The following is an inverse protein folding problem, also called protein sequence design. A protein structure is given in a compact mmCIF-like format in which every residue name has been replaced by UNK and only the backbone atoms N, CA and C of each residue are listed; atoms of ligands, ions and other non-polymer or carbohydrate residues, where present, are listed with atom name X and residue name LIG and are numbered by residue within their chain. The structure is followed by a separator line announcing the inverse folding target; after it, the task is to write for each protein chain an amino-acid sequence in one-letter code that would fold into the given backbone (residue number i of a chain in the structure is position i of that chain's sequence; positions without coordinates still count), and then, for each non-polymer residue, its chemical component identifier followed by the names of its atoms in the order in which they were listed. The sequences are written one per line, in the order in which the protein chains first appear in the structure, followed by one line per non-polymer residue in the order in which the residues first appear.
data_IF_889194471020
#
_entry.id   IF_889194471020
#
_cell.length_a   1.000
_cell.length_b   1.000
_cell.length_c   1.000
_cell.angle_alpha   90.00
_cell.angle_beta   90.00
_cell.angle_gamma   90.00
#
_symmetry.space_group_name_H-M   'P 1'
#
loop_
_entity.id
_entity.type
_entity.pdbx_description
1 polymer ?
2 branched ?
3 non-polymer ?
4 water ?
#
# COMPACT_ATOMS: atom_id res chain seq x y z
N UNK A 5 11.73 -11.55 19.68
CA UNK A 5 10.98 -12.14 20.83
C UNK A 5 9.68 -11.35 21.06
N UNK A 6 8.57 -12.09 21.20
CA UNK A 6 7.24 -11.52 21.33
C UNK A 6 6.74 -11.82 22.74
N UNK A 7 6.49 -10.79 23.54
CA UNK A 7 5.92 -10.98 24.87
C UNK A 7 4.44 -11.41 24.76
N UNK A 8 3.94 -11.94 25.88
CA UNK A 8 2.57 -12.44 25.97
C UNK A 8 1.58 -11.30 25.79
N UNK A 9 0.48 -11.57 25.09
CA UNK A 9 -0.66 -10.67 25.11
C UNK A 9 -1.24 -10.65 26.53
N UNK A 10 -1.78 -9.51 26.96
CA UNK A 10 -2.57 -9.54 28.18
C UNK A 10 -3.92 -10.20 27.99
N UNK A 11 -4.59 -10.51 29.11
CA UNK A 11 -5.98 -10.97 29.09
C UNK A 11 -6.83 -9.97 28.30
N UNK A 12 -7.71 -10.48 27.45
CA UNK A 12 -8.64 -9.67 26.68
C UNK A 12 -9.97 -10.40 26.60
N UNK A 13 -11.06 -9.64 26.68
CA UNK A 13 -12.42 -10.18 26.56
C UNK A 13 -12.97 -9.70 25.22
N UNK A 14 -13.30 -10.65 24.36
CA UNK A 14 -13.83 -10.35 23.03
C UNK A 14 -14.65 -11.55 22.55
N UNK A 15 -15.48 -11.34 21.52
CA UNK A 15 -16.31 -12.42 21.01
C UNK A 15 -15.50 -13.60 20.49
N UNK A 16 -15.94 -14.79 20.87
CA UNK A 16 -15.31 -16.04 20.41
C UNK A 16 -15.46 -16.21 18.91
N UNK A 17 -14.34 -16.46 18.19
CA UNK A 17 -14.50 -16.83 16.80
C UNK A 17 -15.10 -18.24 16.71
N UNK A 18 -16.01 -18.46 15.77
CA UNK A 18 -16.69 -19.74 15.64
C UNK A 18 -16.36 -20.28 14.28
N UNK A 19 -15.81 -21.48 14.26
CA UNK A 19 -15.23 -21.99 13.04
C UNK A 19 -16.31 -22.37 12.03
N UNK A 20 -17.53 -22.63 12.50
CA UNK A 20 -18.67 -22.92 11.64
C UNK A 20 -19.52 -21.69 11.28
N UNK A 21 -19.02 -20.50 11.63
CA UNK A 21 -19.57 -19.20 11.22
C UNK A 21 -18.46 -18.37 10.55
N UNK A 22 -18.45 -18.26 9.22
CA UNK A 22 -17.53 -17.34 8.54
C UNK A 22 -17.75 -15.88 8.94
N UNK A 23 -16.68 -15.09 8.95
CA UNK A 23 -16.77 -13.62 9.12
C UNK A 23 -17.53 -12.97 7.92
N UNK A 24 -17.13 -13.34 6.71
CA UNK A 24 -17.64 -12.81 5.46
C UNK A 24 -17.85 -14.02 4.55
N UNK A 25 -19.07 -14.19 4.04
CA UNK A 25 -19.43 -15.21 3.04
C UNK A 25 -19.53 -14.69 1.62
N UNK A 26 -19.46 -13.37 1.45
CA UNK A 26 -19.70 -12.71 0.17
C UNK A 26 -18.42 -12.47 -0.63
N UNK A 27 -17.27 -12.65 0.01
CA UNK A 27 -15.99 -12.37 -0.63
C UNK A 27 -14.95 -13.40 -0.23
N UNK A 28 -13.95 -13.51 -1.11
CA UNK A 28 -12.72 -14.27 -0.82
C UNK A 28 -11.89 -13.53 0.22
N UNK A 29 -11.60 -14.21 1.33
CA UNK A 29 -10.84 -13.62 2.44
C UNK A 29 -9.43 -14.19 2.62
N UNK A 30 -9.08 -15.18 1.81
CA UNK A 30 -7.72 -15.75 1.80
C UNK A 30 -7.34 -16.08 0.37
N UNK A 31 -6.10 -15.78 -0.03
CA UNK A 31 -5.64 -16.13 -1.36
C UNK A 31 -5.32 -17.64 -1.43
N UNK A 32 -5.14 -18.17 -2.66
CA UNK A 32 -4.71 -19.58 -2.76
C UNK A 32 -3.30 -19.90 -2.25
N UNK A 33 -2.50 -18.88 -1.92
CA UNK A 33 -1.22 -19.07 -1.30
C UNK A 33 -1.30 -18.73 0.22
N UNK A 34 -2.52 -18.67 0.74
CA UNK A 34 -2.78 -18.56 2.20
C UNK A 34 -2.38 -17.19 2.77
N UNK A 35 -2.55 -16.16 1.95
CA UNK A 35 -2.42 -14.75 2.41
C UNK A 35 -3.80 -14.21 2.69
N UNK A 36 -4.01 -13.63 3.87
CA UNK A 36 -5.28 -12.95 4.11
C UNK A 36 -5.56 -11.82 3.11
N UNK A 37 -6.83 -11.73 2.71
CA UNK A 37 -7.36 -10.57 1.98
C UNK A 37 -8.15 -9.75 3.00
N UNK A 38 -7.73 -8.50 3.20
CA UNK A 38 -8.21 -7.71 4.33
C UNK A 38 -9.48 -6.95 3.97
N UNK A 39 -10.59 -7.40 4.55
CA UNK A 39 -11.89 -6.79 4.48
C UNK A 39 -12.39 -6.49 5.89
N UNK A 40 -13.28 -5.49 6.02
CA UNK A 40 -13.94 -5.27 7.29
C UNK A 40 -14.72 -6.51 7.75
N UNK A 41 -14.59 -6.84 9.01
CA UNK A 41 -15.23 -8.01 9.61
C UNK A 41 -14.31 -9.21 9.71
N UNK A 42 -13.17 -9.19 9.02
CA UNK A 42 -12.20 -10.29 9.09
C UNK A 42 -11.20 -10.16 10.23
N UNK A 43 -11.04 -8.97 10.83
CA UNK A 43 -10.03 -8.75 11.86
C UNK A 43 -10.60 -8.10 13.10
N UNK A 44 -10.06 -8.50 14.24
CA UNK A 44 -10.33 -7.86 15.52
C UNK A 44 -9.16 -6.91 15.72
N UNK A 45 -9.43 -5.62 15.52
CA UNK A 45 -8.39 -4.61 15.60
C UNK A 45 -7.78 -4.45 16.98
N UNK A 46 -8.53 -4.80 18.03
CA UNK A 46 -7.97 -4.79 19.38
C UNK A 46 -6.85 -5.81 19.58
N UNK A 47 -7.02 -7.03 19.04
CA UNK A 47 -5.96 -8.01 19.08
C UNK A 47 -4.75 -7.54 18.28
N UNK A 48 -4.99 -7.06 17.06
CA UNK A 48 -3.89 -6.61 16.23
C UNK A 48 -3.17 -5.39 16.82
N UNK A 49 -3.91 -4.45 17.39
CA UNK A 49 -3.24 -3.30 17.98
C UNK A 49 -2.33 -3.72 19.12
N UNK A 50 -2.80 -4.66 19.94
CA UNK A 50 -2.00 -5.21 21.02
C UNK A 50 -0.70 -5.81 20.49
N UNK A 51 -0.81 -6.65 19.46
CA UNK A 51 0.34 -7.35 18.94
C UNK A 51 1.37 -6.37 18.43
N UNK A 52 0.92 -5.37 17.66
CA UNK A 52 1.86 -4.41 17.08
C UNK A 52 2.38 -3.35 18.05
N UNK A 53 1.57 -2.94 19.03
CA UNK A 53 2.09 -2.03 20.08
C UNK A 53 3.12 -2.73 20.97
N UNK A 54 2.94 -4.02 21.22
CA UNK A 54 3.90 -4.77 22.05
C UNK A 54 5.26 -4.86 21.38
N UNK A 55 5.30 -4.74 20.06
CA UNK A 55 6.56 -4.67 19.32
C UNK A 55 7.06 -3.24 19.06
N UNK A 56 6.40 -2.22 19.63
CA UNK A 56 6.68 -0.79 19.39
C UNK A 56 6.92 -0.50 17.92
N UNK A 57 5.96 -0.92 17.12
CA UNK A 57 6.08 -0.82 15.66
C UNK A 57 6.08 0.63 15.18
N UNK A 58 6.99 0.94 14.26
CA UNK A 58 7.05 2.22 13.57
C UNK A 58 6.71 2.03 12.09
N UNK A 59 5.74 2.78 11.61
CA UNK A 59 5.33 2.74 10.23
C UNK A 59 5.77 4.00 9.49
N UNK A 60 6.49 3.81 8.38
CA UNK A 60 6.84 4.89 7.48
C UNK A 60 5.78 5.00 6.41
N UNK A 61 5.39 6.23 6.09
CA UNK A 61 4.45 6.49 4.98
C UNK A 61 5.14 7.39 4.00
N UNK A 62 5.34 6.91 2.78
CA UNK A 62 6.00 7.70 1.72
C UNK A 62 4.95 8.26 0.77
N UNK A 63 5.12 9.51 0.38
CA UNK A 63 4.21 10.15 -0.53
C UNK A 63 4.98 11.16 -1.38
N UNK A 64 4.72 11.15 -2.69
CA UNK A 64 5.37 12.05 -3.66
C UNK A 64 4.41 13.17 -4.05
N UNK A 65 4.84 14.40 -3.85
CA UNK A 65 4.02 15.56 -4.16
C UNK A 65 4.84 16.54 -5.00
N UNK A 66 4.66 16.43 -6.31
CA UNK A 66 5.46 17.13 -7.31
C UNK A 66 4.59 18.12 -8.05
N UNK A 67 5.15 19.28 -8.37
CA UNK A 67 4.49 20.30 -9.17
C UNK A 67 3.14 20.65 -8.54
N UNK A 68 2.03 20.66 -9.28
CA UNK A 68 0.75 21.11 -8.71
C UNK A 68 0.20 20.14 -7.65
N UNK A 69 0.72 18.91 -7.61
CA UNK A 69 0.23 17.94 -6.63
C UNK A 69 0.54 18.28 -5.19
N UNK A 70 1.42 19.26 -4.95
CA UNK A 70 1.60 19.74 -3.59
C UNK A 70 0.31 20.26 -2.97
N UNK A 71 -0.65 20.71 -3.78
CA UNK A 71 -1.92 21.20 -3.25
C UNK A 71 -2.74 20.12 -2.50
N UNK A 72 -2.44 18.84 -2.77
CA UNK A 72 -3.18 17.73 -2.15
C UNK A 72 -2.63 17.35 -0.79
N UNK A 73 -1.46 17.87 -0.41
CA UNK A 73 -0.84 17.46 0.85
C UNK A 73 -1.63 17.78 2.10
N UNK A 74 -2.30 18.92 2.13
CA UNK A 74 -2.96 19.35 3.38
C UNK A 74 -4.03 18.34 3.77
N UNK A 75 -4.95 18.06 2.85
CA UNK A 75 -6.02 17.10 3.12
C UNK A 75 -5.49 15.68 3.35
N UNK A 76 -4.51 15.29 2.57
CA UNK A 76 -3.87 13.98 2.70
C UNK A 76 -3.34 13.80 4.13
N UNK A 77 -2.52 14.74 4.60
CA UNK A 77 -1.90 14.60 5.91
C UNK A 77 -2.89 14.80 7.04
N UNK A 78 -3.81 15.76 6.89
CA UNK A 78 -4.78 16.02 7.98
C UNK A 78 -5.69 14.79 8.20
N UNK A 79 -6.09 14.16 7.10
CA UNK A 79 -6.92 12.97 7.21
C UNK A 79 -6.10 11.76 7.60
N UNK A 80 -4.81 11.69 7.23
CA UNK A 80 -3.95 10.64 7.75
C UNK A 80 -3.83 10.70 9.29
N UNK A 81 -3.76 11.92 9.81
CA UNK A 81 -3.76 12.10 11.24
C UNK A 81 -5.01 11.54 11.91
N UNK A 82 -6.17 11.64 11.25
CA UNK A 82 -7.40 11.13 11.79
C UNK A 82 -7.53 9.63 11.72
N UNK A 83 -6.89 9.00 10.74
CA UNK A 83 -7.26 7.62 10.36
C UNK A 83 -6.14 6.62 10.17
N UNK A 84 -4.89 7.09 10.01
CA UNK A 84 -3.78 6.19 9.64
C UNK A 84 -2.96 5.81 10.84
N UNK A 85 -3.03 4.54 11.27
CA UNK A 85 -2.14 4.01 12.31
C UNK A 85 -2.20 4.81 13.62
N UNK A 86 -3.40 5.32 13.95
CA UNK A 86 -3.51 6.15 15.15
C UNK A 86 -3.20 5.28 16.38
N UNK A 87 -2.31 5.80 17.22
CA UNK A 87 -1.81 5.13 18.40
C UNK A 87 -0.47 4.47 18.23
N UNK A 88 -0.03 4.33 16.97
CA UNK A 88 1.27 3.78 16.66
C UNK A 88 2.26 4.87 16.26
N UNK A 89 3.54 4.52 16.20
CA UNK A 89 4.56 5.46 15.76
C UNK A 89 4.51 5.56 14.25
N UNK A 90 4.46 6.78 13.74
CA UNK A 90 4.37 7.06 12.31
C UNK A 90 5.42 8.07 11.91
N UNK A 91 6.10 7.81 10.80
CA UNK A 91 7.04 8.75 10.21
C UNK A 91 6.60 8.98 8.78
N UNK A 92 6.17 10.19 8.47
CA UNK A 92 5.83 10.56 7.12
C UNK A 92 7.07 11.01 6.40
N UNK A 93 7.24 10.56 5.15
CA UNK A 93 8.32 11.05 4.30
C UNK A 93 7.67 11.67 3.09
N UNK A 94 7.76 12.98 2.97
CA UNK A 94 7.14 13.71 1.89
C UNK A 94 8.23 14.10 0.90
N UNK A 95 8.19 13.49 -0.28
CA UNK A 95 9.13 13.78 -1.36
C UNK A 95 8.54 14.86 -2.27
N UNK A 96 9.23 15.98 -2.41
CA UNK A 96 8.68 17.09 -3.16
C UNK A 96 9.77 17.91 -3.82
N UNK A 97 9.37 18.57 -4.91
CA UNK A 97 10.21 19.58 -5.56
C UNK A 97 10.00 20.98 -4.99
N UNK A 98 9.05 21.13 -4.05
CA UNK A 98 8.73 22.43 -3.45
C UNK A 98 8.63 22.31 -1.93
N UNK A 99 9.79 22.19 -1.25
CA UNK A 99 9.72 22.05 0.22
C UNK A 99 8.91 23.16 0.91
N UNK A 100 8.95 24.39 0.42
CA UNK A 100 8.23 25.50 1.06
C UNK A 100 6.71 25.45 0.90
N UNK A 101 6.22 24.62 -0.02
CA UNK A 101 4.79 24.50 -0.27
C UNK A 101 4.17 23.37 0.57
N UNK A 102 5.00 22.66 1.35
CA UNK A 102 4.47 21.63 2.23
C UNK A 102 3.71 22.34 3.36
N UNK A 103 2.43 22.01 3.56
CA UNK A 103 1.64 22.69 4.60
C UNK A 103 2.08 22.30 6.00
N UNK A 104 1.86 23.22 6.93
CA UNK A 104 2.22 23.01 8.33
C UNK A 104 1.03 22.25 8.94
N UNK A 105 1.19 20.94 9.15
CA UNK A 105 0.08 20.11 9.64
C UNK A 105 0.46 19.70 11.05
N UNK A 106 -0.50 19.85 11.97
CA UNK A 106 -0.31 19.47 13.36
C UNK A 106 -0.44 17.98 13.54
N UNK A 107 0.59 17.39 14.12
CA UNK A 107 0.65 15.94 14.28
C UNK A 107 0.36 15.51 15.72
N UNK A 108 -0.31 14.37 15.84
CA UNK A 108 -0.44 13.69 17.13
C UNK A 108 0.87 13.23 17.71
N UNK A 109 0.87 12.90 19.00
CA UNK A 109 2.12 12.47 19.63
C UNK A 109 2.66 11.18 19.00
N UNK A 110 3.99 11.06 18.95
CA UNK A 110 4.62 9.87 18.40
C UNK A 110 4.68 9.83 16.89
N UNK A 111 4.41 10.94 16.25
CA UNK A 111 4.34 11.05 14.81
C UNK A 111 5.25 12.16 14.34
N UNK A 112 5.92 11.93 13.23
CA UNK A 112 6.84 12.91 12.69
C UNK A 112 6.81 12.96 11.20
N UNK A 113 7.24 14.09 10.66
CA UNK A 113 7.24 14.32 9.22
C UNK A 113 8.60 14.87 8.78
N UNK A 114 9.12 14.29 7.71
CA UNK A 114 10.36 14.71 7.07
C UNK A 114 10.05 15.13 5.66
N UNK A 115 10.54 16.32 5.28
CA UNK A 115 10.43 16.83 3.91
C UNK A 115 11.71 16.47 3.17
N UNK A 116 11.59 15.73 2.09
CA UNK A 116 12.75 15.24 1.32
C UNK A 116 12.66 15.89 -0.04
N UNK A 117 13.63 16.74 -0.36
CA UNK A 117 13.59 17.43 -1.63
C UNK A 117 14.11 16.51 -2.70
N UNK A 118 13.44 16.51 -3.84
CA UNK A 118 13.87 15.76 -5.02
C UNK A 118 14.27 16.75 -6.11
N UNK A 119 15.13 16.28 -7.01
CA UNK A 119 15.59 17.06 -8.17
C UNK A 119 14.67 16.87 -9.36
N UNK A 126 12.83 9.25 -16.37
CA UNK A 126 13.32 9.48 -15.00
C UNK A 126 12.20 9.82 -14.03
N UNK A 127 11.29 10.68 -14.46
CA UNK A 127 10.06 10.92 -13.69
C UNK A 127 9.31 9.60 -13.44
N UNK A 128 9.10 8.81 -14.49
CA UNK A 128 8.41 7.52 -14.40
C UNK A 128 9.10 6.57 -13.40
N UNK A 129 10.43 6.60 -13.39
CA UNK A 129 11.26 5.75 -12.50
C UNK A 129 11.54 6.33 -11.09
N UNK A 130 11.22 7.59 -10.86
CA UNK A 130 11.67 8.31 -9.66
C UNK A 130 11.27 7.63 -8.35
N UNK A 131 10.02 7.22 -8.27
CA UNK A 131 9.52 6.64 -7.02
C UNK A 131 10.24 5.34 -6.65
N UNK A 132 10.32 4.40 -7.59
CA UNK A 132 11.00 3.14 -7.31
C UNK A 132 12.49 3.35 -7.04
N UNK A 133 13.10 4.27 -7.78
CA UNK A 133 14.49 4.64 -7.57
C UNK A 133 14.73 5.24 -6.16
N UNK A 134 13.86 6.17 -5.76
CA UNK A 134 14.03 6.82 -4.44
C UNK A 134 13.95 5.85 -3.26
N UNK A 135 12.99 4.94 -3.30
CA UNK A 135 12.76 4.01 -2.19
C UNK A 135 13.87 2.94 -2.06
N UNK A 136 14.38 2.49 -3.21
CA UNK A 136 15.35 1.38 -3.26
C UNK A 136 16.81 1.84 -3.23
N UNK A 137 17.08 3.02 -3.83
CA UNK A 137 18.46 3.55 -3.90
C UNK A 137 18.69 4.63 -2.85
N UNK A 138 18.04 5.79 -3.01
CA UNK A 138 18.41 6.98 -2.23
C UNK A 138 18.10 6.87 -0.73
N UNK A 139 17.03 6.18 -0.37
CA UNK A 139 16.53 6.22 1.01
C UNK A 139 16.70 4.90 1.73
N UNK A 140 17.46 3.99 1.12
CA UNK A 140 17.58 2.63 1.61
C UNK A 140 18.05 2.54 3.08
N UNK A 141 19.19 3.17 3.38
CA UNK A 141 19.74 3.14 4.73
C UNK A 141 18.87 3.89 5.74
N UNK A 142 18.30 5.01 5.30
CA UNK A 142 17.44 5.85 6.15
C UNK A 142 16.25 5.03 6.68
N UNK A 143 15.54 4.42 5.76
CA UNK A 143 14.35 3.68 6.12
C UNK A 143 14.67 2.49 7.01
N UNK A 144 15.73 1.74 6.70
CA UNK A 144 16.11 0.63 7.53
C UNK A 144 16.42 1.06 8.97
N UNK A 145 17.00 2.26 9.15
CA UNK A 145 17.34 2.75 10.47
C UNK A 145 16.14 3.29 11.25
N UNK A 146 15.08 3.70 10.55
CA UNK A 146 14.01 4.54 11.19
C UNK A 146 12.63 3.92 11.33
N UNK A 147 12.31 2.95 10.50
CA UNK A 147 10.94 2.37 10.52
C UNK A 147 11.00 0.87 10.34
N UNK A 148 9.93 0.18 10.76
CA UNK A 148 9.79 -1.26 10.62
C UNK A 148 9.07 -1.64 9.32
N UNK A 149 8.06 -0.86 8.95
CA UNK A 149 7.26 -1.08 7.75
C UNK A 149 7.22 0.18 6.93
N UNK A 150 7.10 0.04 5.62
CA UNK A 150 6.94 1.15 4.70
C UNK A 150 5.62 0.98 3.97
N UNK A 151 4.88 2.07 3.85
CA UNK A 151 3.61 2.13 3.10
C UNK A 151 3.81 3.23 2.06
N UNK A 152 3.51 2.92 0.80
CA UNK A 152 3.78 3.79 -0.35
C UNK A 152 2.44 4.09 -0.97
N UNK A 153 2.01 5.36 -0.92
CA UNK A 153 0.71 5.79 -1.41
C UNK A 153 0.82 7.05 -2.26
N UNK A 154 -0.23 7.29 -3.02
CA UNK A 154 -0.35 8.51 -3.82
C UNK A 154 -0.98 9.64 -2.97
N UNK A 155 -0.64 10.87 -3.34
CA UNK A 155 -1.00 12.05 -2.56
C UNK A 155 -2.41 12.59 -2.83
N UNK A 156 -2.95 12.32 -4.03
CA UNK A 156 -4.22 12.88 -4.46
C UNK A 156 -5.35 12.00 -3.95
N UNK A 157 -5.38 11.88 -2.62
CA UNK A 157 -6.21 10.94 -1.89
C UNK A 157 -6.57 11.52 -0.54
N UNK A 158 -7.55 10.92 0.09
CA UNK A 158 -7.89 11.25 1.48
C UNK A 158 -8.28 10.01 2.24
N UNK A 159 -7.95 9.98 3.52
CA UNK A 159 -8.42 8.95 4.42
C UNK A 159 -9.80 9.34 4.93
N UNK A 160 -10.74 8.42 4.83
CA UNK A 160 -12.09 8.58 5.39
C UNK A 160 -12.44 7.66 6.55
N UNK A 161 -11.67 6.59 6.73
CA UNK A 161 -11.97 5.64 7.77
C UNK A 161 -10.65 4.94 8.14
N UNK A 162 -10.76 4.05 9.10
CA UNK A 162 -9.59 3.36 9.68
C UNK A 162 -8.67 2.71 8.64
N UNK A 163 -7.38 3.05 8.67
CA UNK A 163 -6.34 2.29 7.98
C UNK A 163 -5.27 2.04 9.01
N UNK A 164 -5.16 0.80 9.45
CA UNK A 164 -4.32 0.48 10.61
C UNK A 164 -3.44 -0.74 10.41
N UNK A 165 -3.04 -1.31 11.55
CA UNK A 165 -2.00 -2.34 11.53
C UNK A 165 -2.48 -3.65 10.95
N UNK A 166 -3.77 -3.83 10.72
CA UNK A 166 -4.27 -4.94 9.93
C UNK A 166 -3.58 -5.08 8.57
N UNK A 167 -3.03 -4.03 8.03
CA UNK A 167 -2.38 -4.10 6.71
C UNK A 167 -0.96 -4.59 6.78
N UNK A 168 -0.35 -4.53 7.96
CA UNK A 168 1.08 -4.79 8.09
C UNK A 168 1.41 -6.26 7.99
N UNK A 169 2.51 -6.53 7.28
CA UNK A 169 2.89 -7.86 6.82
C UNK A 169 4.20 -7.68 6.07
N UNK A 170 4.92 -8.77 5.77
CA UNK A 170 6.13 -8.55 4.99
C UNK A 170 5.94 -7.89 3.64
N UNK A 171 4.90 -8.24 2.90
CA UNK A 171 4.68 -7.63 1.59
C UNK A 171 3.18 -7.60 1.28
N UNK A 172 2.68 -6.42 0.92
CA UNK A 172 1.26 -6.33 0.54
C UNK A 172 1.08 -5.53 -0.75
N UNK A 173 0.03 -5.91 -1.48
CA UNK A 173 -0.53 -5.11 -2.57
C UNK A 173 -2.00 -4.92 -2.31
N UNK A 174 -2.59 -4.01 -3.08
CA UNK A 174 -3.97 -3.60 -2.94
C UNK A 174 -4.71 -3.88 -4.24
N UNK A 175 -5.89 -4.46 -4.13
CA UNK A 175 -6.74 -4.70 -5.29
C UNK A 175 -7.23 -3.40 -5.92
N UNK A 176 -6.90 -3.20 -7.20
CA UNK A 176 -7.33 -2.03 -7.94
C UNK A 176 -8.86 -2.02 -7.97
N UNK A 177 -9.50 -0.88 -7.64
CA UNK A 177 -10.95 -0.84 -7.52
C UNK A 177 -11.71 -1.09 -8.83
N UNK A 178 -11.09 -0.81 -9.96
CA UNK A 178 -11.71 -1.02 -11.27
C UNK A 178 -11.67 -2.46 -11.76
N UNK A 179 -10.90 -3.34 -11.12
CA UNK A 179 -10.64 -4.66 -11.70
C UNK A 179 -10.85 -5.83 -10.77
N UNK A 180 -11.37 -5.59 -9.56
CA UNK A 180 -11.46 -6.68 -8.57
C UNK A 180 -12.47 -7.75 -9.01
N UNK A 181 -13.43 -7.38 -9.86
CA UNK A 181 -14.39 -8.33 -10.42
C UNK A 181 -14.07 -8.82 -11.82
N UNK A 182 -12.90 -8.48 -12.35
CA UNK A 182 -12.57 -8.78 -13.74
C UNK A 182 -11.86 -10.12 -13.84
N UNK A 183 -12.01 -10.75 -15.00
CA UNK A 183 -11.23 -11.94 -15.30
C UNK A 183 -9.85 -11.48 -15.77
N UNK A 184 -8.88 -12.36 -15.61
CA UNK A 184 -7.49 -12.00 -15.79
C UNK A 184 -7.13 -11.51 -17.20
N UNK A 185 -7.77 -12.06 -18.23
CA UNK A 185 -7.51 -11.61 -19.60
C UNK A 185 -7.86 -10.11 -19.82
N UNK A 186 -8.78 -9.58 -19.01
CA UNK A 186 -9.16 -8.17 -19.04
C UNK A 186 -8.23 -7.25 -18.25
N UNK A 187 -7.40 -7.82 -17.37
CA UNK A 187 -6.45 -6.99 -16.63
C UNK A 187 -5.55 -6.23 -17.59
N UNK A 188 -5.24 -4.96 -17.26
CA UNK A 188 -4.36 -4.13 -18.10
C UNK A 188 -2.89 -4.31 -17.76
N UNK A 189 -2.48 -5.57 -17.61
CA UNK A 189 -1.09 -5.90 -17.50
C UNK A 189 -0.37 -5.49 -18.79
N UNK A 190 0.94 -5.33 -18.71
CA UNK A 190 1.76 -5.20 -19.91
C UNK A 190 1.69 -6.52 -20.70
N UNK A 191 1.30 -6.44 -21.98
CA UNK A 191 1.13 -7.65 -22.80
C UNK A 191 2.16 -7.88 -23.91
N UNK A 192 3.11 -6.96 -24.07
CA UNK A 192 4.19 -7.12 -25.07
C UNK A 192 5.34 -7.92 -24.47
N UNK A 193 5.69 -9.07 -25.07
CA UNK A 193 6.80 -9.88 -24.58
C UNK A 193 8.16 -9.18 -24.53
N UNK A 194 8.30 -8.06 -25.24
CA UNK A 194 9.54 -7.28 -25.25
C UNK A 194 9.80 -6.49 -23.96
N UNK A 195 8.77 -6.35 -23.13
CA UNK A 195 8.90 -5.66 -21.83
C UNK A 195 9.16 -6.64 -20.70
N UNK A 196 10.01 -6.21 -19.77
CA UNK A 196 10.23 -6.95 -18.52
C UNK A 196 8.95 -7.14 -17.69
N UNK A 197 7.98 -6.25 -17.84
CA UNK A 197 6.68 -6.38 -17.15
C UNK A 197 5.67 -7.33 -17.80
N UNK A 198 6.03 -7.96 -18.92
CA UNK A 198 5.13 -8.83 -19.66
C UNK A 198 4.48 -9.91 -18.79
N UNK A 199 3.16 -10.01 -18.86
CA UNK A 199 2.41 -11.12 -18.28
C UNK A 199 1.47 -11.68 -19.36
N UNK A 200 1.61 -12.98 -19.70
CA UNK A 200 0.69 -13.60 -20.65
C UNK A 200 -0.77 -13.62 -20.20
N UNK A 201 -1.67 -13.81 -21.15
CA UNK A 201 -3.11 -13.77 -20.89
C UNK A 201 -3.66 -14.83 -19.92
N UNK A 202 -2.94 -15.95 -19.79
CA UNK A 202 -3.33 -17.05 -18.90
C UNK A 202 -2.61 -17.03 -17.55
N UNK A 203 -1.92 -15.92 -17.26
CA UNK A 203 -1.30 -15.72 -15.93
C UNK A 203 -1.86 -14.50 -15.23
N UNK A 204 -1.75 -14.53 -13.91
CA UNK A 204 -2.20 -13.41 -13.09
C UNK A 204 -3.15 -13.87 -12.00
N UNK A 205 -2.96 -13.35 -10.79
CA UNK A 205 -3.89 -13.57 -9.69
C UNK A 205 -4.88 -12.42 -9.59
N UNK A 206 -4.33 -11.23 -9.49
CA UNK A 206 -5.09 -9.99 -9.27
C UNK A 206 -4.45 -8.85 -10.05
N UNK A 207 -5.18 -7.77 -10.24
CA UNK A 207 -4.61 -6.52 -10.69
C UNK A 207 -4.44 -5.58 -9.50
N UNK A 208 -3.18 -5.40 -9.10
CA UNK A 208 -2.83 -4.55 -7.98
C UNK A 208 -2.61 -3.12 -8.44
N UNK A 209 -3.07 -2.16 -7.64
CA UNK A 209 -2.89 -0.76 -8.00
C UNK A 209 -1.59 -0.21 -7.43
N UNK A 210 -0.88 0.57 -8.24
CA UNK A 210 0.41 1.12 -7.82
C UNK A 210 0.32 2.18 -6.76
N UNK A 211 -0.88 2.69 -6.51
CA UNK A 211 -1.15 3.76 -5.58
C UNK A 211 -1.18 3.36 -4.09
N UNK A 212 -1.01 2.08 -3.76
CA UNK A 212 -1.01 1.63 -2.34
C UNK A 212 -0.35 0.25 -2.23
N UNK A 213 0.93 0.22 -1.87
CA UNK A 213 1.62 -1.05 -1.61
C UNK A 213 2.55 -0.83 -0.43
N UNK A 214 3.11 -1.90 0.12
CA UNK A 214 4.00 -1.74 1.27
C UNK A 214 4.42 -3.06 1.84
N UNK A 215 4.94 -3.02 3.04
CA UNK A 215 5.54 -4.20 3.63
C UNK A 215 6.62 -3.85 4.63
N UNK A 216 7.41 -4.85 5.01
CA UNK A 216 8.61 -4.57 5.78
C UNK A 216 9.56 -3.75 4.98
N UNK A 217 10.46 -3.02 5.64
CA UNK A 217 11.39 -2.23 4.87
C UNK A 217 12.19 -3.10 3.90
N UNK A 218 12.67 -4.24 4.38
CA UNK A 218 13.44 -5.14 3.54
C UNK A 218 12.65 -5.58 2.31
N UNK A 219 11.38 -5.96 2.47
CA UNK A 219 10.64 -6.47 1.33
C UNK A 219 10.26 -5.34 0.36
N UNK A 220 9.96 -4.15 0.89
CA UNK A 220 9.65 -3.02 0.02
C UNK A 220 10.89 -2.60 -0.77
N UNK A 221 12.06 -2.67 -0.16
CA UNK A 221 13.29 -2.34 -0.88
C UNK A 221 13.58 -3.38 -1.95
N UNK A 222 13.31 -4.66 -1.67
CA UNK A 222 13.44 -5.71 -2.70
C UNK A 222 12.49 -5.46 -3.89
N UNK A 223 11.25 -5.10 -3.61
CA UNK A 223 10.29 -4.87 -4.65
C UNK A 223 10.69 -3.66 -5.46
N UNK A 224 11.02 -2.54 -4.79
CA UNK A 224 11.28 -1.32 -5.54
C UNK A 224 12.60 -1.44 -6.32
N UNK A 225 13.58 -2.14 -5.78
CA UNK A 225 14.84 -2.39 -6.49
C UNK A 225 14.60 -3.21 -7.73
N UNK A 226 13.81 -4.29 -7.61
CA UNK A 226 13.51 -5.14 -8.78
C UNK A 226 12.76 -4.33 -9.83
N UNK A 227 11.78 -3.54 -9.42
CA UNK A 227 10.98 -2.76 -10.37
C UNK A 227 11.86 -1.72 -11.06
N UNK A 228 12.73 -1.07 -10.30
CA UNK A 228 13.63 -0.07 -10.86
C UNK A 228 14.57 -0.69 -11.90
N UNK A 229 15.15 -1.83 -11.56
CA UNK A 229 16.04 -2.55 -12.49
C UNK A 229 15.30 -2.95 -13.75
N UNK A 230 14.08 -3.47 -13.62
CA UNK A 230 13.26 -3.88 -14.76
C UNK A 230 12.88 -2.67 -15.64
N UNK A 231 12.54 -1.54 -15.02
CA UNK A 231 12.26 -0.31 -15.78
C UNK A 231 13.47 0.19 -16.55
N UNK A 232 14.66 0.08 -15.95
CA UNK A 232 15.89 0.47 -16.65
C UNK A 232 16.14 -0.40 -17.84
N UNK A 233 15.89 -1.71 -17.71
CA UNK A 233 16.03 -2.63 -18.84
C UNK A 233 15.10 -2.20 -19.95
N UNK A 234 13.83 -2.00 -19.63
CA UNK A 234 12.86 -1.54 -20.62
C UNK A 234 13.30 -0.24 -21.33
N UNK A 235 13.83 0.72 -20.57
CA UNK A 235 14.32 2.00 -21.13
C UNK A 235 15.46 1.73 -22.14
N UNK A 236 16.40 0.87 -21.76
CA UNK A 236 17.51 0.51 -22.66
C UNK A 236 17.01 -0.17 -23.92
N UNK A 237 15.91 -0.92 -23.81
CA UNK A 237 15.30 -1.60 -24.95
C UNK A 237 14.25 -0.76 -25.70
N UNK A 238 14.09 0.51 -25.33
CA UNK A 238 13.16 1.40 -26.00
C UNK A 238 11.69 1.07 -25.86
N UNK A 239 11.29 0.61 -24.66
CA UNK A 239 9.90 0.28 -24.41
C UNK A 239 9.51 0.81 -23.03
N UNK A 240 8.28 1.30 -22.93
CA UNK A 240 7.72 1.81 -21.68
C UNK A 240 6.45 1.05 -21.41
N UNK A 241 6.39 0.34 -20.28
CA UNK A 241 5.25 -0.48 -19.96
C UNK A 241 3.97 0.36 -19.92
N UNK A 242 2.88 -0.25 -20.33
CA UNK A 242 1.59 0.41 -20.51
C UNK A 242 1.13 1.28 -19.32
N UNK A 243 1.31 0.77 -18.10
CA UNK A 243 1.01 1.52 -16.88
C UNK A 243 2.25 1.77 -15.99
N UNK A 244 3.43 1.89 -16.62
CA UNK A 244 4.60 2.44 -15.95
C UNK A 244 4.95 1.58 -14.72
N UNK A 245 5.26 2.16 -13.57
CA UNK A 245 5.71 1.31 -12.46
C UNK A 245 4.62 0.37 -11.95
N UNK A 246 3.33 0.68 -12.21
CA UNK A 246 2.27 -0.25 -11.84
C UNK A 246 2.35 -1.56 -12.62
N UNK A 247 2.73 -1.49 -13.89
CA UNK A 247 2.92 -2.71 -14.67
C UNK A 247 4.00 -3.61 -14.06
N UNK A 248 5.10 -2.99 -13.66
CA UNK A 248 6.22 -3.72 -13.02
C UNK A 248 5.87 -4.22 -11.63
N UNK A 249 5.10 -3.43 -10.88
CA UNK A 249 4.61 -3.89 -9.59
C UNK A 249 3.80 -5.17 -9.76
N UNK A 250 2.91 -5.17 -10.76
CA UNK A 250 2.12 -6.37 -11.03
C UNK A 250 2.94 -7.57 -11.41
N UNK A 251 3.98 -7.38 -12.22
CA UNK A 251 4.86 -8.49 -12.57
C UNK A 251 5.58 -9.04 -11.31
N UNK A 252 6.07 -8.12 -10.47
CA UNK A 252 6.74 -8.53 -9.26
C UNK A 252 5.84 -9.33 -8.31
N UNK A 253 4.60 -8.85 -8.12
CA UNK A 253 3.66 -9.50 -7.18
C UNK A 253 3.07 -10.79 -7.75
N UNK A 254 3.15 -10.98 -9.07
CA UNK A 254 2.83 -12.28 -9.65
C UNK A 254 3.89 -13.32 -9.28
N UNK A 255 5.17 -12.93 -9.36
CA UNK A 255 6.28 -13.86 -9.15
C UNK A 255 6.75 -13.93 -7.69
N UNK A 256 6.32 -12.97 -6.87
CA UNK A 256 6.64 -12.91 -5.45
C UNK A 256 5.33 -12.60 -4.75
N UNK A 257 4.67 -13.63 -4.24
CA UNK A 257 3.28 -13.47 -3.81
C UNK A 257 3.27 -12.60 -2.55
N UNK A 258 2.33 -11.63 -2.50
CA UNK A 258 2.21 -10.84 -1.30
C UNK A 258 1.67 -11.68 -0.15
N UNK A 259 2.11 -11.34 1.05
CA UNK A 259 1.69 -12.03 2.28
C UNK A 259 0.36 -11.53 2.89
N UNK A 260 -0.09 -10.35 2.45
CA UNK A 260 -1.51 -9.94 2.58
C UNK A 260 -1.88 -9.19 1.32
N UNK A 261 -3.20 -9.19 1.03
CA UNK A 261 -3.76 -8.40 -0.08
C UNK A 261 -4.84 -7.52 0.54
N UNK A 262 -4.78 -6.22 0.27
CA UNK A 262 -5.82 -5.34 0.77
C UNK A 262 -6.99 -5.28 -0.22
N UNK A 263 -8.19 -5.33 0.34
CA UNK A 263 -9.42 -5.22 -0.46
C UNK A 263 -9.56 -3.77 -0.99
N UNK A 264 -10.49 -3.52 -1.90
CA UNK A 264 -10.67 -2.18 -2.44
C UNK A 264 -11.22 -1.17 -1.44
N UNK A 265 -11.57 -1.60 -0.23
CA UNK A 265 -11.84 -0.64 0.86
C UNK A 265 -10.68 0.31 1.01
N UNK A 266 -9.47 -0.19 0.73
CA UNK A 266 -8.25 0.57 0.93
C UNK A 266 -7.84 1.45 -0.24
N UNK A 267 -8.53 1.37 -1.38
CA UNK A 267 -8.22 2.24 -2.52
C UNK A 267 -9.48 2.33 -3.40
N UNK A 268 -10.23 3.41 -3.22
CA UNK A 268 -11.58 3.51 -3.82
C UNK A 268 -11.77 4.87 -4.47
N UNK A 269 -12.60 4.93 -5.50
CA UNK A 269 -12.99 6.19 -6.11
C UNK A 269 -14.51 6.19 -6.11
N UNK A 270 -15.10 6.91 -5.17
CA UNK A 270 -16.56 6.92 -5.03
C UNK A 270 -17.27 7.63 -6.20
N UNK A 271 -16.67 8.67 -6.74
CA UNK A 271 -17.27 9.41 -7.88
C UNK A 271 -17.40 8.45 -9.08
N UNK A 272 -16.36 7.68 -9.32
CA UNK A 272 -16.32 6.75 -10.43
C UNK A 272 -17.15 5.50 -10.20
N UNK A 273 -17.15 4.95 -8.98
CA UNK A 273 -17.58 3.56 -8.76
C UNK A 273 -18.69 3.41 -7.69
N UNK A 274 -19.10 4.52 -7.07
CA UNK A 274 -20.17 4.49 -6.10
C UNK A 274 -19.78 3.85 -4.79
N UNK A 275 -20.71 3.11 -4.20
CA UNK A 275 -20.52 2.45 -2.90
C UNK A 275 -21.24 1.10 -2.91
N UNK A 276 -20.58 0.09 -3.48
CA UNK A 276 -21.16 -1.26 -3.60
C UNK A 276 -21.36 -1.91 -2.24
N UNK A 277 -22.31 -2.84 -2.18
CA UNK A 277 -22.67 -3.56 -0.96
C UNK A 277 -21.49 -4.28 -0.37
N UNK A 278 -20.60 -4.77 -1.23
CA UNK A 278 -19.45 -5.52 -0.78
C UNK A 278 -18.44 -4.69 0.04
N UNK A 279 -18.52 -3.36 -0.05
CA UNK A 279 -17.67 -2.46 0.75
C UNK A 279 -18.37 -1.93 1.95
N UNK A 280 -18.03 -2.44 3.13
CA UNK A 280 -18.63 -1.95 4.36
C UNK A 280 -18.05 -0.62 4.82
N UNK A 281 -16.83 -0.35 4.38
CA UNK A 281 -16.14 0.90 4.65
C UNK A 281 -15.39 1.37 3.41
N UNK A 282 -15.32 2.69 3.24
CA UNK A 282 -14.49 3.32 2.22
C UNK A 282 -13.38 4.01 2.99
N UNK A 283 -12.18 3.43 2.99
CA UNK A 283 -11.13 3.87 3.92
C UNK A 283 -10.23 4.97 3.36
N UNK A 284 -9.86 4.85 2.09
CA UNK A 284 -8.82 5.71 1.49
C UNK A 284 -9.26 5.88 0.06
N UNK A 285 -9.56 7.13 -0.31
CA UNK A 285 -10.31 7.42 -1.54
C UNK A 285 -9.69 8.53 -2.38
N UNK A 286 -9.92 8.46 -3.68
CA UNK A 286 -9.56 9.52 -4.61
C UNK A 286 -10.25 10.83 -4.27
N UNK A 287 -9.55 11.93 -4.44
CA UNK A 287 -10.14 13.26 -4.28
C UNK A 287 -10.80 13.61 -5.62
N UNK A 288 -12.09 14.00 -5.61
CA UNK A 288 -12.83 14.33 -6.85
C UNK A 288 -12.10 15.24 -7.84
X LIG B 1 -11.96 8.03 -15.53
X LIG B 1 -11.46 6.69 -16.10
X LIG B 1 -10.91 5.88 -14.93
X LIG B 1 -10.35 4.58 -15.49
X LIG B 1 -10.52 3.53 -14.40
X LIG B 1 -9.32 2.63 -14.42
X LIG B 1 -8.42 3.28 -13.49
X LIG B 1 -7.15 3.49 -14.06
X LIG B 1 -6.58 2.19 -14.18
X LIG B 1 -5.29 2.24 -14.75
X LIG B 1 -4.81 0.83 -15.04
X LIG B 1 -5.68 0.29 -16.05
X LIG B 1 -4.33 2.96 -13.80
X LIG B 1 -4.25 2.28 -12.52
X LIG B 1 -4.90 4.39 -13.58
X LIG B 1 -4.18 5.12 -12.57
X LIG B 1 -6.34 4.29 -13.10
X LIG B 1 -6.94 5.61 -12.98
X LIG B 2 -6.94 6.18 -11.69
X LIG B 2 -7.50 7.61 -11.77
X LIG B 2 -9.00 7.59 -12.07
X LIG B 2 -9.71 6.73 -11.03
X LIG B 2 -9.10 5.33 -11.04
X LIG B 2 -9.70 4.42 -9.98
X LIG B 2 -6.83 8.30 -12.81
X LIG B 2 -9.55 8.95 -12.08
X LIG B 2 -9.57 7.34 -9.73
X LIG B 2 -7.69 5.39 -10.78
X LIG B 3 -2.84 5.57 -12.92
X LIG B 3 -2.31 6.46 -11.78
X LIG B 3 -3.09 7.77 -11.74
X LIG B 3 -3.02 8.47 -13.05
X LIG B 3 -3.64 7.56 -14.12
X LIG B 3 -3.67 8.33 -15.42
X LIG B 3 -2.50 5.82 -10.53
X LIG B 3 -2.49 8.60 -10.72
X LIG B 3 -1.62 8.78 -13.34
X LIG B 3 -2.83 6.31 -14.15
X LIG B 3 -4.37 7.51 -16.36
X LIG C 1 -7.09 10.98 18.02
X LIG C 1 -7.13 11.95 16.85
X LIG C 1 -6.29 11.39 15.81
X LIG C 1 -8.57 12.01 16.32
X LIG C 1 -6.67 13.37 17.26
X LIG C 1 -5.44 13.45 18.19
X LIG C 1 -4.26 12.96 17.54
X LIG C 1 -5.13 14.88 18.61
#
# INVERSE_FOLDING_TARGET
AIGEFMVSLPRMVYPQPKVLTPCRKDVLVVTPWLAPIVWEGTFNIDILNEQFRLQNTTIGLTVFAIKKYVAFLKLFLETAEKHFMVGHRVHYYVFTDQPAAVPRVTLGTGRQLSVLEVGAYKRWQDVSMRRMEMISDFCERRFLSEVDYLVCVDVDMEFRDHVGVEILTPLFGTLHPSFYGSSREAFTYERRPQSQAYIPKDEGDFYYMGAFFGGSVQEVQRLTRACHQAMMVDQANGIEAVWHDESHLNKYLLRHKPTKVLSPEYLWDQQLLGWPAVLRKLRFTAVPKNHQAVRNP
HSH C3A C4A C5A C6A C7 C8 O1 C1 O5 C5 C6 O6 C4 O4 C3 O3 C2 O2
FUC C1 C2 C3 C4 C5 C6 O2 O3 O4 O5
GLA C1 C2 C3 C4 C5 C6 O2 O3 O4 O5 O6
MPD C1 C2 O2 CM C3 C4 O4 C5
#
